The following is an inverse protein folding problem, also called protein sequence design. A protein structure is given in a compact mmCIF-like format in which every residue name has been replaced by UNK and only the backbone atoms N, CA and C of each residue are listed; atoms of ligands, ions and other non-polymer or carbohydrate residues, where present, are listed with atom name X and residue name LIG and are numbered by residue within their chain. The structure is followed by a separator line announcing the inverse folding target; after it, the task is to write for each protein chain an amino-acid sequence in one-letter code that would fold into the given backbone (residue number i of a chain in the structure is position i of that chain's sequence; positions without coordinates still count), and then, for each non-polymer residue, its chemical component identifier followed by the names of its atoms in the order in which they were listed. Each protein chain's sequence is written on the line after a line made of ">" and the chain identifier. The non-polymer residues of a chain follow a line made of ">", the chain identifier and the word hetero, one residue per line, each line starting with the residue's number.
data_IF_262412980175
#
_entry.id   IF_262412980175
#
_cell.length_a   1.000
_cell.length_b   1.000
_cell.length_c   1.000
_cell.angle_alpha   90.00
_cell.angle_beta   90.00
_cell.angle_gamma   90.00
#
_symmetry.space_group_name_H-M   'P 1'
#
loop_
_entity.id
_entity.type
_entity.pdbx_description
1 polymer ?
#
# COMPACT_ATOMS: atom_id res chain seq x y z
N UNK A 1 5.52 9.23 -6.16
CA UNK A 1 6.01 8.08 -6.75
C UNK A 1 7.54 7.94 -6.29
N UNK A 2 8.10 9.21 -6.94
CA UNK A 2 9.43 9.04 -6.77
C UNK A 2 9.81 9.22 -5.40
N UNK A 3 9.37 9.85 -4.28
CA UNK A 3 9.78 9.59 -3.34
C UNK A 3 10.09 8.18 -2.31
N UNK A 4 8.83 7.29 -2.94
CA UNK A 4 8.58 6.05 -2.52
C UNK A 4 10.04 4.99 -2.95
N UNK A 5 9.91 5.93 -3.99
CA UNK A 5 11.76 4.93 -4.71
C UNK A 5 13.16 5.62 -3.90
N UNK A 6 12.71 6.66 -3.72
CA UNK A 6 14.19 7.32 -3.14
C UNK A 6 13.97 6.80 -1.86
N UNK A 7 13.51 6.96 -0.89
CA UNK A 7 13.05 6.43 0.63
C UNK A 7 13.15 5.39 0.51
N UNK A 8 13.11 4.32 -0.47
CA UNK A 8 13.40 2.51 -0.28
C UNK A 8 14.95 2.47 -0.72
N UNK A 9 15.69 3.27 -1.85
CA UNK A 9 16.79 3.67 -2.21
C UNK A 9 18.07 3.96 -1.13
N UNK A 10 17.35 5.04 -0.38
CA UNK A 10 18.28 5.64 0.89
C UNK A 10 17.82 4.49 2.17
N UNK A 11 16.98 3.41 2.53
CA UNK A 11 17.00 2.99 3.43
C UNK A 11 17.62 1.64 3.05
N UNK A 12 17.91 1.46 2.15
CA UNK A 12 18.68 0.18 1.73
C UNK A 12 20.09 0.24 1.51
N UNK A 13 20.46 1.49 1.50
CA UNK A 13 22.34 2.22 1.42
C UNK A 13 22.54 2.27 2.90
N UNK A 14 21.43 2.88 3.61
CA UNK A 14 21.76 3.17 5.10
C UNK A 14 21.88 1.84 6.09
N UNK A 15 21.02 0.63 5.71
CA UNK A 15 21.09 -0.39 5.97
C UNK A 15 22.88 -1.36 6.27
N UNK A 16 22.79 -1.09 4.70
CA UNK A 16 24.10 -1.88 4.69
C UNK A 16 25.02 -1.14 4.84
N UNK A 17 25.36 0.09 4.96
CA UNK A 17 26.71 1.14 5.78
C UNK A 17 26.25 1.09 6.89
N UNK A 18 25.02 0.19 7.94
CA UNK A 18 25.57 0.61 9.34
C UNK A 18 24.92 -1.27 9.90
N UNK A 19 24.75 -2.08 9.10
CA UNK A 19 24.96 -3.41 9.46
C UNK A 19 25.09 -3.70 10.30
N UNK A 20 26.18 -3.81 11.01
CA UNK A 20 26.67 -3.70 12.61
C UNK A 20 26.12 -3.15 13.34
N UNK A 21 25.35 -2.10 13.11
CA UNK A 21 24.88 -1.64 14.25
C UNK A 21 23.10 -1.48 14.25
N UNK A 22 22.79 -2.47 13.60
CA UNK A 22 21.48 -2.63 13.03
C UNK A 22 20.61 -2.86 14.52
N UNK A 23 21.19 -3.97 15.18
CA UNK A 23 20.51 -4.22 16.65
C UNK A 23 20.53 -2.88 17.66
N UNK A 24 21.16 -1.95 17.59
CA UNK A 24 21.39 -1.23 18.28
C UNK A 24 19.97 0.13 18.30
N UNK A 25 19.47 0.06 19.21
CA UNK A 25 18.05 1.63 18.84
C UNK A 25 19.14 2.92 18.11
N UNK A 26 20.34 3.35 19.28
CA UNK A 26 20.47 4.45 19.02
C UNK A 26 21.42 4.45 18.07
N UNK A 27 22.18 4.02 17.04
CA UNK A 27 23.35 4.03 16.07
C UNK A 27 22.78 3.14 15.28
N UNK A 28 21.52 2.58 15.12
CA UNK A 28 21.43 1.75 13.92
C UNK A 28 19.86 2.20 13.28
N UNK A 29 19.00 2.43 14.51
CA UNK A 29 17.24 2.54 13.85
C UNK A 29 17.35 4.52 13.81
N UNK A 30 17.85 5.04 14.97
CA UNK A 30 17.14 6.54 15.19
C UNK A 30 17.84 7.43 14.16
N UNK A 31 19.19 6.94 13.40
CA UNK A 31 18.98 8.28 12.05
C UNK A 31 18.15 7.80 11.09
N UNK A 32 17.71 6.78 10.96
CA UNK A 32 16.78 6.66 10.13
C UNK A 32 15.41 7.16 10.74
N UNK A 33 14.88 6.66 11.83
CA UNK A 33 13.89 7.37 12.41
C UNK A 33 13.32 8.70 11.85
N UNK A 34 14.86 9.58 12.42
CA UNK A 34 15.25 10.87 11.65
C UNK A 34 14.28 11.37 10.19
N UNK A 35 14.70 10.81 9.55
CA UNK A 35 14.64 10.29 7.86
C UNK A 35 13.36 10.25 7.24
N UNK A 36 12.66 8.94 8.50
CA UNK A 36 11.46 8.67 8.34
C UNK A 36 10.40 9.94 8.67
N UNK A 37 10.59 10.56 9.70
CA UNK A 37 9.86 11.61 10.35
C UNK A 37 9.46 12.88 9.64
N UNK A 38 10.96 13.08 9.16
CA UNK A 38 11.25 14.27 8.11
C UNK A 38 9.71 14.10 6.68
N UNK A 39 10.31 13.04 6.40
CA UNK A 39 9.54 12.76 4.90
C UNK A 39 8.10 12.47 4.99
N UNK A 40 7.32 12.00 6.53
CA UNK A 40 6.17 11.94 7.02
C UNK A 40 5.87 13.40 7.07
N UNK A 41 6.28 14.22 8.10
CA UNK A 41 6.14 15.26 7.90
C UNK A 41 5.96 15.97 6.63
N UNK A 42 6.16 15.79 5.17
CA UNK A 42 6.18 16.45 4.04
C UNK A 42 5.36 15.73 3.50
N UNK A 43 4.90 14.86 3.50
CA UNK A 43 4.01 13.89 2.90
C UNK A 43 2.42 14.12 3.64
N UNK A 44 2.18 14.15 4.72
CA UNK A 44 1.18 14.54 5.85
C UNK A 44 0.73 16.41 5.55
N UNK A 45 2.05 16.89 4.72
CA UNK A 45 1.37 18.38 4.84
C UNK A 45 0.98 18.05 3.31
N UNK A 46 1.04 17.19 2.36
CA UNK A 46 -0.19 16.99 1.37
C UNK A 46 -1.38 16.70 1.48
N UNK A 47 -1.97 16.14 2.17
CA UNK A 47 -2.70 15.52 3.06
C UNK A 47 -2.50 13.68 2.90
N UNK A 48 -1.50 13.68 2.03
CA UNK A 48 -1.48 12.05 1.79
C UNK A 48 -1.05 11.27 3.38
N UNK A 49 -1.73 10.31 3.71
CA UNK A 49 -1.62 9.72 4.78
C UNK A 49 -1.34 8.09 4.20
N UNK A 50 -1.74 8.09 3.30
CA UNK A 50 -1.35 6.57 2.19
C UNK A 50 -0.27 6.02 1.84
N UNK A 51 0.18 7.52 0.95
CA UNK A 51 1.88 6.86 0.80
C UNK A 51 2.77 7.43 2.22
N UNK A 52 1.86 8.00 3.56
CA UNK A 52 3.00 8.17 4.20
C UNK A 52 2.99 6.55 4.87
N UNK A 53 2.03 6.26 5.25
CA UNK A 53 1.76 4.42 5.65
C UNK A 53 2.72 3.80 4.68
N UNK A 54 2.76 3.42 3.62
CA UNK A 54 3.35 3.20 2.61
C UNK A 54 4.92 3.09 2.40
N UNK A 55 5.13 4.61 2.89
CA UNK A 55 6.98 4.27 2.82
C UNK A 55 7.33 4.22 4.45
N UNK A 56 6.59 4.16 5.07
CA UNK A 56 7.04 3.94 6.79
C UNK A 56 7.27 2.53 6.73
N UNK A 57 6.20 1.82 6.20
CA UNK A 57 6.16 -0.06 6.08
C UNK A 57 7.15 -0.26 5.69
N UNK A 58 7.28 0.11 4.44
CA UNK A 58 8.60 -0.07 3.86
C UNK A 58 9.91 -0.04 3.84
N UNK A 59 10.32 1.07 4.55
CA UNK A 59 11.47 1.33 4.92
C UNK A 59 11.77 0.67 6.44
N UNK A 60 10.62 0.59 7.51
CA UNK A 60 10.35 -0.53 8.12
C UNK A 60 10.79 -1.82 8.01
N UNK A 61 10.53 -2.43 6.95
CA UNK A 61 10.43 -3.76 6.33
C UNK A 61 11.95 -4.05 5.75
N UNK A 62 12.57 -3.26 5.24
CA UNK A 62 14.19 -3.01 4.99
C UNK A 62 14.70 -2.85 5.94
N UNK A 63 14.39 -2.34 7.14
CA UNK A 63 15.38 -2.20 7.89
C UNK A 63 15.94 -3.35 8.78
N UNK A 64 14.19 -4.15 8.84
CA UNK A 64 14.14 -5.34 9.09
C UNK A 64 14.87 -6.85 8.48
N UNK A 65 14.37 -6.94 7.35
CA UNK A 65 15.35 -7.55 6.37
C UNK A 65 17.18 -7.48 6.68
N UNK A 66 17.55 -6.29 7.13
CA UNK A 66 18.98 -5.99 6.74
C UNK A 66 19.53 -6.23 8.16
N UNK A 67 18.43 -6.92 9.32
CA UNK A 67 19.03 -7.42 10.79
C UNK A 67 18.60 -6.35 11.94
N UNK A 68 17.44 -5.62 11.77
CA UNK A 68 16.99 -4.61 12.78
C UNK A 68 16.44 -5.61 13.48
N UNK A 69 16.26 -5.22 15.32
CA UNK A 69 15.73 -6.53 16.16
C UNK A 69 14.64 -6.25 16.21
N UNK A 70 13.84 -7.45 16.53
CA UNK A 70 12.44 -7.43 16.30
C UNK A 70 11.81 -6.55 16.98
N UNK A 71 11.99 -6.44 18.37
CA UNK A 71 11.54 -5.65 19.71
C UNK A 71 11.70 -3.91 19.05
N UNK A 72 12.69 -3.25 18.74
CA UNK A 72 12.30 -2.10 17.59
C UNK A 72 11.53 -1.95 16.74
N UNK A 73 11.72 -3.27 16.19
CA UNK A 73 10.23 -3.19 14.56
C UNK A 73 8.70 -3.33 15.33
N UNK A 74 8.50 -3.91 16.37
CA UNK A 74 7.33 -3.97 16.87
C UNK A 74 6.63 -2.77 17.59
N UNK A 75 7.80 -2.61 18.53
CA UNK A 75 7.50 -1.44 19.21
C UNK A 75 7.48 -0.14 18.31
N UNK A 76 8.18 0.22 17.37
CA UNK A 76 7.95 1.48 16.29
C UNK A 76 6.48 0.93 15.29
N UNK A 77 6.67 -0.23 14.79
CA UNK A 77 5.49 -1.07 14.56
C UNK A 77 4.16 -0.21 15.24
N UNK A 78 4.18 -0.54 16.49
CA UNK A 78 2.83 0.02 17.61
C UNK A 78 2.94 1.67 17.45
N UNK A 79 4.15 2.15 17.49
CA UNK A 79 3.74 3.38 17.46
C UNK A 79 3.41 4.52 16.06
N UNK A 80 3.50 3.80 15.13
CA UNK A 80 2.92 4.21 13.87
C UNK A 80 1.82 3.70 13.87
N UNK A 81 1.29 2.45 14.35
CA UNK A 81 -0.31 2.10 14.18
C UNK A 81 -0.84 3.05 15.26
N UNK A 82 -0.43 3.15 16.66
CA UNK A 82 -1.22 4.72 17.95
C UNK A 82 -1.27 5.93 16.99
N UNK A 83 0.13 6.33 16.37
CA UNK A 83 -0.17 7.86 15.64
C UNK A 83 -1.09 7.81 14.24
N UNK A 84 -0.92 6.88 13.57
CA UNK A 84 -2.19 6.65 12.44
C UNK A 84 -3.34 6.43 12.82
N UNK A 85 -3.73 6.10 13.81
CA UNK A 85 -5.41 5.90 14.37
C UNK A 85 -5.98 7.05 15.48
N UNK A 86 -4.39 7.40 16.09
CA UNK A 86 -4.47 9.35 16.68
C UNK A 86 -5.14 10.47 15.57
N UNK A 87 -4.47 10.18 14.58
CA UNK A 87 -4.06 11.48 13.36
C UNK A 87 -5.88 10.74 12.66
N UNK A 88 -6.47 9.64 12.63
CA UNK A 88 -7.95 9.36 12.12
C UNK A 88 -9.03 10.05 12.93
N UNK A 89 -8.62 10.10 14.63
CA UNK A 89 -9.78 10.43 15.28
C UNK A 89 -9.51 11.50 15.63
N UNK A 90 -8.41 12.56 15.45
CA UNK A 90 -8.31 13.38 15.35
C UNK A 90 -9.13 14.78 14.47
N UNK A 91 -9.05 13.96 13.45
CA UNK A 91 -9.41 14.62 12.14
C UNK A 91 -11.22 13.95 11.78
N UNK A 92 -12.00 15.01 12.08
CA UNK A 92 -13.20 14.48 11.56
C UNK A 92 -13.61 14.05 10.21
N UNK A 93 -13.19 14.36 9.17
CA UNK A 93 -13.13 14.37 7.99
C UNK A 93 -12.66 12.73 7.30
N UNK A 94 -11.95 12.45 7.98
CA UNK A 94 -11.21 10.57 8.01
C UNK A 94 -11.74 10.07 9.09
N UNK A 95 -12.71 10.41 10.44
CA UNK A 95 -13.19 9.66 11.17
C UNK A 95 -14.43 9.21 10.80
N UNK A 96 -15.19 10.16 9.76
CA UNK A 96 -16.08 10.15 8.88
C UNK A 96 -16.22 8.95 7.75
N UNK A 97 -14.96 8.95 7.65
CA UNK A 97 -14.67 7.94 6.31
C UNK A 97 -14.52 6.52 6.98
N UNK A 98 -13.97 6.20 8.10
CA UNK A 98 -13.98 5.15 8.55
C UNK A 98 -15.35 4.58 9.07
N UNK A 99 -16.48 5.45 9.44
CA UNK A 99 -17.50 5.45 10.10
C UNK A 99 -18.51 4.69 8.50
N UNK A 100 -17.98 5.36 7.65
CA UNK A 100 -18.69 4.60 6.01
C UNK A 100 -18.45 3.77 5.62
N UNK A 101 -16.90 3.30 6.03
CA UNK A 101 -16.66 1.91 5.72
C UNK A 101 -17.12 0.74 6.98
N UNK A 102 -17.67 1.40 8.02
CA UNK A 102 -18.29 0.33 8.63
C UNK A 102 -19.86 0.14 8.06
N UNK A 103 -20.29 1.49 7.54
CA UNK A 103 -21.75 1.04 7.10
C UNK A 103 -22.08 1.43 6.08
N UNK A 104 -21.09 1.09 4.84
CA UNK A 104 -21.57 2.14 3.86
C UNK A 104 -22.60 2.12 2.97
N UNK A 105 -23.97 1.34 3.44
CA UNK A 105 -25.31 1.54 2.92
C UNK A 105 -26.54 2.38 3.01
N UNK A 106 -25.90 2.69 4.77
CA UNK A 106 -26.78 4.06 5.45
C UNK A 106 -26.76 4.84 4.69
N UNK A 107 -27.70 5.92 4.81
CA UNK A 107 -28.40 6.70 3.83
C UNK A 107 -27.37 7.86 4.18
N UNK A 108 -27.24 8.16 5.54
CA UNK A 108 -26.29 9.04 5.28
C UNK A 108 -25.04 9.45 4.97
N UNK A 109 -24.09 8.43 4.61
CA UNK A 109 -22.59 7.77 4.04
C UNK A 109 -23.22 7.62 2.40
N UNK A 110 -24.00 6.90 2.08
CA UNK A 110 -24.23 6.16 0.82
C UNK A 110 -23.90 7.44 -0.29
N UNK A 111 -24.73 8.79 -0.08
CA UNK A 111 -24.18 9.35 -1.24
C UNK A 111 -23.26 10.42 -1.07
N UNK A 112 -22.28 10.00 -0.50
CA UNK A 112 -21.23 11.24 0.42
C UNK A 112 -19.71 10.22 0.39
N UNK A 113 -19.31 9.98 1.25
CA UNK A 113 -18.37 9.23 1.72
C UNK A 113 -17.89 7.86 1.84
N UNK A 114 -19.62 7.25 1.33
CA UNK A 114 -19.01 5.76 1.45
C UNK A 114 -19.45 5.56 -0.17
N UNK A 115 -19.96 6.55 -1.08
CA UNK A 115 -20.34 6.21 -2.67
C UNK A 115 -19.33 5.65 -3.04
N UNK A 116 -18.11 5.71 -3.22
CA UNK A 116 -16.99 4.98 -3.77
C UNK A 116 -17.16 3.59 -3.49
N UNK A 117 -16.88 3.20 -2.33
CA UNK A 117 -16.77 1.92 -1.69
C UNK A 117 -18.23 1.25 -2.17
N UNK A 118 -19.63 1.72 -1.86
CA UNK A 118 -20.70 1.42 -2.70
C UNK A 118 -20.76 0.81 -3.95
N UNK A 119 -20.22 1.61 -4.68
CA UNK A 119 -19.99 1.41 -6.47
C UNK A 119 -19.20 0.23 -6.61
N UNK A 120 -17.58 0.51 -5.90
CA UNK A 120 -17.09 -0.76 -5.62
C UNK A 120 -17.60 -1.76 -5.71
N UNK A 121 -18.23 -1.99 -4.65
CA UNK A 121 -18.73 -3.55 -4.20
C UNK A 121 -19.93 -3.66 -4.91
N UNK A 122 -20.63 -3.20 -5.59
CA UNK A 122 -21.71 -3.07 -6.89
C UNK A 122 -21.09 -3.75 -8.13
N UNK A 123 -19.86 -3.47 -8.16
CA UNK A 123 -19.07 -3.46 -9.27
C UNK A 123 -18.30 -5.12 -8.82
N UNK A 124 -17.70 -5.64 -7.82
CA UNK A 124 -17.58 -6.54 -7.81
C UNK A 124 -18.81 -7.79 -7.42
N UNK A 125 -19.90 -7.22 -6.67
CA UNK A 125 -21.12 -8.32 -7.11
C UNK A 125 -21.27 -8.52 -8.44
N UNK A 126 -21.69 -7.68 -9.59
CA UNK A 126 -22.23 -7.54 -10.52
C UNK A 126 -21.34 -8.96 -11.14
N UNK A 127 -20.19 -8.41 -10.81
CA UNK A 127 -18.74 -9.31 -11.67
C UNK A 127 -18.88 -11.03 -11.75
N UNK A 128 -19.94 -11.47 -10.26
CA UNK A 128 -19.90 -12.87 -9.93
C UNK A 128 -18.49 -13.55 -10.08
N UNK A 129 -18.86 -14.79 -10.74
CA UNK A 129 -17.43 -15.96 -11.49
C UNK A 129 -16.80 -15.00 -12.59
N UNK A 130 -17.61 -14.82 -13.73
CA UNK A 130 -16.88 -14.82 -15.14
C UNK A 130 -16.95 -13.20 -15.62
N UNK A 131 -17.63 -12.38 -15.01
CA UNK A 131 -17.31 -10.95 -14.96
C UNK A 131 -18.95 -11.17 -16.24
N UNK A 132 -19.15 -9.44 -16.43
CA UNK A 132 -20.05 -9.16 -17.97
C UNK A 132 -19.72 -8.88 -19.16
N UNK A 133 -18.45 -9.32 -19.25
CA UNK A 133 -17.52 -9.13 -20.20
C UNK A 133 -16.43 -8.28 -20.21
N UNK A 134 -15.39 -8.20 -21.60
CA UNK A 134 -14.31 -6.87 -21.29
C UNK A 134 -15.17 -6.05 -21.80
N UNK A 135 -15.07 -4.60 -21.46
CA UNK A 135 -15.63 -3.80 -21.94
C UNK A 135 -16.95 -3.43 -21.64
N UNK A 136 -17.84 -4.40 -20.64
CA UNK A 136 -19.03 -4.44 -20.09
C UNK A 136 -19.29 -3.35 -18.51
N UNK A 137 -17.84 -3.21 -18.26
CA UNK A 137 -18.35 -2.48 -16.62
C UNK A 137 -19.32 -1.08 -16.80
N UNK A 138 -20.12 -1.13 -15.90
CA UNK A 138 -21.49 0.33 -16.19
C UNK A 138 -20.83 1.26 -15.14
N UNK A 139 -20.14 0.80 -14.21
CA UNK A 139 -19.79 1.59 -13.29
C UNK A 139 -18.21 2.69 -13.51
N UNK A 140 -17.73 1.94 -14.53
CA UNK A 140 -16.65 2.87 -15.50
C UNK A 140 -17.51 3.92 -16.36
N UNK A 141 -18.46 4.22 -16.18
CA UNK A 141 -19.19 5.40 -17.14
C UNK A 141 -19.60 6.69 -16.14
N UNK A 142 -19.04 6.82 -15.22
CA UNK A 142 -18.75 8.02 -14.23
C UNK A 142 -19.70 7.51 -13.11
N UNK A 143 -20.05 6.12 -12.64
CA UNK A 143 -20.72 5.51 -11.80
C UNK A 143 -19.57 6.02 -10.80
N UNK A 144 -18.56 5.23 -10.70
CA UNK A 144 -17.17 5.41 -9.77
C UNK A 144 -16.17 6.21 -9.85
N UNK A 145 -16.24 7.18 -9.14
CA UNK A 145 -15.18 8.07 -9.26
C UNK A 145 -13.93 7.44 -9.00
N UNK A 146 -12.64 7.85 -9.96
CA UNK A 146 -11.12 7.25 -10.09
C UNK A 146 -11.18 6.27 -10.42
N UNK A 147 -12.19 5.56 -11.36
CA UNK A 147 -12.39 3.96 -11.57
C UNK A 147 -11.02 3.34 -12.39
N UNK A 148 -10.64 4.67 -13.36
CA UNK A 148 -9.40 4.18 -14.13
C UNK A 148 -7.98 4.25 -13.19
N UNK A 149 -7.93 4.58 -12.12
CA UNK A 149 -6.80 5.09 -10.83
C UNK A 149 -6.95 4.41 -9.97
N UNK A 150 -7.64 4.76 -8.74
CA UNK A 150 -7.72 3.80 -7.71
C UNK A 150 -8.72 2.28 -7.19
N UNK A 151 -9.79 2.82 -8.27
CA UNK A 151 -10.69 1.43 -7.90
C UNK A 151 -10.57 0.63 -9.39
N UNK A 152 -9.14 0.49 -10.14
CA UNK A 152 -9.34 0.14 -11.49
C UNK A 152 -9.75 -1.76 -10.66
N UNK A 153 -9.28 -2.11 -10.08
CA UNK A 153 -9.87 -3.56 -9.21
C UNK A 153 -11.07 -3.53 -9.12
N UNK A 154 -12.05 -2.43 -8.98
CA UNK A 154 -13.50 -2.58 -9.32
C UNK A 154 -13.91 -2.86 -10.61
N UNK A 155 -13.05 -2.37 -11.56
CA UNK A 155 -13.66 -2.58 -12.90
C UNK A 155 -13.22 -3.59 -13.00
N UNK A 156 -12.11 -4.35 -12.99
CA UNK A 156 -12.15 -5.51 -13.35
C UNK A 156 -12.65 -6.85 -12.86
N UNK A 157 -12.96 -6.55 -11.36
CA UNK A 157 -13.70 -7.38 -10.95
C UNK A 157 -14.97 -7.55 -11.82
N UNK A 158 -15.71 -6.27 -12.12
CA UNK A 158 -17.19 -6.36 -12.90
C UNK A 158 -16.66 -6.75 -14.14
N UNK A 159 -15.83 -6.38 -14.71
CA UNK A 159 -15.82 -6.80 -16.29
C UNK A 159 -15.39 -8.65 -16.53
N UNK A 160 -14.09 -8.74 -15.65
CA UNK A 160 -13.83 -10.71 -15.49
C UNK A 160 -14.10 -11.15 -14.65
N UNK A 161 -14.91 -10.53 -13.45
CA UNK A 161 -14.95 -11.67 -12.65
C UNK A 161 -14.50 -12.29 -11.26
N UNK A 162 -14.55 -13.04 -10.46
CA UNK A 162 -13.70 -13.36 -9.95
C UNK A 162 -12.44 -13.88 -10.07
N UNK A 163 -12.57 -14.93 -11.44
CA UNK A 163 -11.92 -15.49 -11.99
C UNK A 163 -10.46 -14.55 -12.75
N UNK A 164 -10.97 -12.95 -13.05
CA UNK A 164 -10.08 -11.97 -13.34
C UNK A 164 -9.28 -11.51 -12.01
N UNK A 165 -10.02 -11.58 -11.01
CA UNK A 165 -9.63 -10.82 -9.45
C UNK A 165 -8.27 -11.95 -9.00
N UNK A 166 -8.93 -13.67 -9.44
CA UNK A 166 -7.45 -14.24 -8.90
C UNK A 166 -6.33 -14.27 -9.93
N UNK A 167 -6.68 -14.19 -10.84
CA UNK A 167 -5.41 -13.90 -12.10
C UNK A 167 -4.60 -12.65 -11.68
N UNK A 168 -4.98 -11.67 -11.24
CA UNK A 168 -3.96 -10.68 -10.91
C UNK A 168 -3.14 -10.56 -9.83
N UNK A 169 -4.37 -11.37 -8.62
CA UNK A 169 -3.94 -11.74 -7.51
C UNK A 169 -2.91 -12.38 -7.65
N UNK A 170 -2.60 -13.61 -8.48
CA UNK A 170 -1.74 -14.41 -8.82
C UNK A 170 -0.51 -13.57 -9.40
N UNK A 171 -0.79 -13.34 -10.36
CA UNK A 171 0.64 -12.13 -11.17
C UNK A 171 1.52 -11.55 -9.90
N UNK A 172 0.33 -10.50 -9.20
CA UNK A 172 1.28 -9.52 -8.08
C UNK A 172 2.36 -10.38 -7.13
N UNK A 173 1.68 -12.18 -6.50
CA UNK A 173 2.09 -12.72 -5.65
C UNK A 173 3.18 -13.41 -6.14
N UNK A 174 3.35 -13.83 -7.60
CA UNK A 174 4.65 -14.63 -8.27
C UNK A 174 5.62 -13.33 -8.51
N UNK A 175 5.15 -11.83 -8.59
CA UNK A 175 6.24 -10.62 -8.92
C UNK A 175 6.78 -10.76 -8.00
N UNK A 176 5.86 -10.43 -6.44
CA UNK A 176 6.46 -10.23 -5.10
C UNK A 176 7.37 -11.83 -4.96
N UNK A 177 7.32 -12.57 -4.97
CA UNK A 177 7.97 -13.82 -4.79
C UNK A 177 9.57 -13.77 -5.56
N UNK A 178 9.25 -13.80 -6.95
CA UNK A 178 10.05 -13.47 -7.34
C UNK A 178 10.93 -12.62 -7.59
N UNK A 179 10.81 -11.35 -7.00
CA UNK A 179 12.02 -10.10 -6.32
C UNK A 179 12.27 -10.70 -4.90
N UNK A 180 11.61 -11.16 -4.24
CA UNK A 180 12.38 -12.06 -2.94
C UNK A 180 13.17 -12.66 -2.84
N UNK A 181 13.01 -13.78 -3.95
CA UNK A 181 13.88 -14.92 -4.79
C UNK A 181 15.50 -14.06 -5.21
N UNK A 182 15.29 -13.04 -5.83
CA UNK A 182 16.59 -12.34 -6.62
C UNK A 182 16.93 -11.48 -5.33
N UNK A 183 16.77 -11.24 -4.55
CA UNK A 183 17.12 -10.53 -3.03
C UNK A 183 17.77 -11.45 -2.22
N UNK A 184 17.21 -12.58 -2.00
CA UNK A 184 17.98 -13.85 -1.80
C UNK A 184 18.95 -14.23 -2.44
N UNK A 185 19.26 -14.71 -3.37
CA UNK A 185 20.01 -14.84 -4.25
C UNK A 185 21.32 -13.85 -4.02
N UNK A 186 20.83 -12.43 -4.19
CA UNK A 186 22.13 -11.28 -4.52
C UNK A 186 22.51 -11.41 -2.68
N UNK A 187 21.81 -11.48 -1.69
CA UNK A 187 22.14 -11.77 -0.29
C UNK A 187 23.09 -12.76 -0.25
N UNK A 188 23.08 -14.06 -1.11
CA UNK A 188 23.75 -15.10 -1.30
C UNK A 188 25.34 -15.11 -1.56
N UNK A 189 25.29 -14.30 -2.71
CA UNK A 189 26.61 -13.67 -3.17
C UNK A 189 27.07 -12.30 -2.44
N UNK A 190 26.86 -12.38 -1.46
CA UNK A 190 27.36 -10.68 -0.63
C UNK A 190 27.21 -9.57 -1.07
N UNK A 191 26.30 -9.64 -1.89
CA UNK A 191 25.60 -8.35 -2.27
C UNK A 191 24.13 -7.97 -1.75
N UNK A 192 24.60 -7.19 -0.84
CA UNK A 192 23.64 -6.68 0.11
C UNK A 192 22.87 -5.95 -0.18
N UNK A 193 23.69 -4.59 -0.91
CA UNK A 193 22.62 -3.42 -0.98
C UNK A 193 21.66 -3.79 -2.39
N UNK A 194 21.85 -4.62 -3.44
CA UNK A 194 21.42 -5.18 -4.67
C UNK A 194 20.02 -5.70 -4.02
N UNK A 195 20.48 -6.58 -3.01
CA UNK A 195 19.62 -7.78 -2.30
C UNK A 195 18.50 -6.98 -1.65
N UNK A 196 18.38 -6.20 -0.98
CA UNK A 196 17.71 -5.25 0.11
C UNK A 196 16.85 -4.60 -0.74
N UNK A 197 17.36 -3.82 -1.96
CA UNK A 197 16.47 -2.92 -2.72
C UNK A 197 15.64 -4.21 -3.19
N UNK A 198 16.04 -5.15 -4.26
CA UNK A 198 14.76 -5.81 -4.49
C UNK A 198 13.73 -6.28 -3.53
N UNK A 199 14.16 -6.80 -2.49
CA UNK A 199 13.14 -7.07 -1.30
C UNK A 199 12.75 -6.32 -0.99
N UNK A 200 13.08 -4.74 -0.74
CA UNK A 200 12.21 -3.41 -0.66
C UNK A 200 11.16 -2.98 -1.56
N UNK A 201 11.73 -3.23 -2.93
CA UNK A 201 11.08 -3.33 -3.68
C UNK A 201 9.57 -4.17 -3.93
N UNK A 202 10.19 -5.69 -3.61
CA UNK A 202 8.89 -6.48 -3.43
C UNK A 202 8.00 -6.15 -2.53
N UNK A 203 8.63 -5.67 -1.16
CA UNK A 203 7.76 -4.82 -0.10
C UNK A 203 6.16 -3.68 -0.89
N UNK A 204 7.69 -3.25 -1.36
CA UNK A 204 6.70 -2.00 -2.03
C UNK A 204 5.25 -2.50 -3.05
N UNK A 205 5.43 -3.04 -3.35
CA UNK A 205 4.26 -3.56 -4.48
C UNK A 205 3.56 -4.10 -4.20
N UNK A 206 3.90 -5.07 -2.82
CA UNK A 206 3.05 -5.95 -2.17
C UNK A 206 2.31 -5.35 -1.21
N UNK A 207 2.59 -4.36 -0.38
CA UNK A 207 1.67 -3.42 0.54
C UNK A 207 0.81 -2.52 0.05
N UNK A 208 1.18 -2.07 -1.30
CA UNK A 208 0.85 -1.37 -1.93
C UNK A 208 -0.69 -1.86 -2.77
N UNK A 209 -0.11 -3.04 -3.31
CA UNK A 209 -1.53 -3.79 -4.29
C UNK A 209 -2.40 -4.69 -3.19
N UNK A 210 -1.99 -5.25 -1.90
CA UNK A 210 -2.74 -5.33 -0.75
C UNK A 210 -3.60 -4.21 -0.36
N UNK A 211 -3.21 -3.24 -0.19
CA UNK A 211 -3.99 -1.88 0.75
C UNK A 211 -5.03 -1.38 -0.67
N UNK A 212 -4.71 -1.60 -2.11
CA UNK A 212 -5.47 -1.10 -3.02
C UNK A 212 -6.22 -2.11 -3.73
N UNK A 213 -6.26 -3.57 -3.37
CA UNK A 213 -7.02 -4.77 -3.69
C UNK A 213 -8.35 -4.68 -2.64
N UNK A 214 -7.61 -4.37 -1.02
CA UNK A 214 -8.51 -4.47 0.21
C UNK A 214 -9.65 -3.12 0.33
N UNK A 215 -9.30 -2.25 -0.12
CA UNK A 215 -10.10 -0.95 -0.40
C UNK A 215 -11.04 -1.33 -1.30
N UNK A 216 -10.83 -1.35 -2.69
CA UNK A 216 -11.41 -2.21 -3.74
C UNK A 216 -12.48 -2.96 -3.32
N UNK A 217 -11.92 -3.65 -2.67
CA UNK A 217 -13.13 -5.19 -1.98
C UNK A 217 -14.09 -4.99 -0.72
N UNK A 218 -13.65 -3.84 -0.40
CA UNK A 218 -14.13 -3.44 1.25
C UNK A 218 -13.19 -4.61 2.27
N UNK A 219 -11.78 -4.50 1.88
CA UNK A 219 -11.50 -4.66 3.21
C UNK A 219 -10.65 -3.83 3.93
N UNK A 220 -10.78 -2.66 3.78
CA UNK A 220 -10.00 -1.71 4.35
C UNK A 220 -10.79 -0.44 3.91
N UNK A 221 -10.37 0.96 5.04
CA UNK A 221 -11.32 2.29 4.88
C UNK A 221 -10.83 2.73 3.38
N UNK A 222 -11.84 3.25 2.38
CA UNK A 222 -11.25 3.96 1.40
C UNK A 222 -10.11 4.91 1.08
N UNK A 223 -9.32 4.62 0.31
CA UNK A 223 -7.84 5.45 0.77
C UNK A 223 -7.49 5.48 -1.07
N UNK A 224 -7.17 6.76 -1.51
CA UNK A 224 -6.32 6.89 -2.38
C UNK A 224 -5.06 6.12 -2.96
N UNK A 225 -5.12 5.01 -3.12
CA UNK A 225 -3.73 4.38 -3.30
C UNK A 225 -3.61 3.65 -4.81
N UNK A 226 -3.10 3.87 -5.69
CA UNK A 226 -2.93 3.10 -7.05
C UNK A 226 -2.22 1.92 -7.11
N UNK A 227 -2.94 1.13 -8.04
CA UNK A 227 -2.31 -0.15 -7.90
C UNK A 227 -1.02 -0.40 -8.67
N UNK A 228 -0.09 -1.19 -8.62
CA UNK A 228 1.36 -0.28 -9.33
C UNK A 228 0.85 -1.16 -10.56
N UNK A 229 1.49 -0.77 -11.76
CA UNK A 229 1.37 -1.09 -13.44
C UNK A 229 -0.07 -1.25 -13.88
N UNK A 230 -1.29 -1.08 -13.25
CA UNK A 230 -2.11 -1.86 -13.74
C UNK A 230 -3.12 -0.39 -13.74
N UNK A 231 -2.79 1.08 -13.51
CA UNK A 231 -3.39 2.07 -13.13
C UNK A 231 -2.77 2.98 -14.89
N UNK A 232 -4.18 4.03 -14.52
CA UNK A 232 -3.47 4.68 -16.29
C UNK A 232 -3.26 5.97 -15.36
N UNK A 233 -2.18 6.57 -16.34
CA UNK A 233 -1.74 7.50 -16.00
C UNK A 233 -0.23 7.72 -16.02
N UNK A 234 0.48 8.73 -16.56
CA UNK A 234 1.94 9.19 -16.93
C UNK A 234 2.81 8.77 -15.92
N UNK A 235 2.90 8.36 -14.70
CA UNK A 235 3.60 8.35 -13.35
C UNK A 235 3.48 6.47 -13.32
N UNK A 236 2.47 5.71 -13.82
CA UNK A 236 2.09 4.06 -13.41
C UNK A 236 3.41 3.80 -13.64
#
# INVERSE_FOLDING_TARGET
>A
EMVKLCALIYAAAFTVKRQEYMHSFSKGFFPMAIVMVIIAFMLMQQPDLGATVVVSVVIMGVLFLGGLSMKIFLAVGTVIVAFVALMIFMTPWRLSRVLAYLDPWSDEYVLGQAYQLSHSLIAFGRGELFGVGLGGSVEKLNYLPEAHTDFIMAVVAEETGLVGVILILFIFYWLIRRTFEIGRQAIKLERFFPGLLAQGVGLWFGVQAIINIGVASGAFPTKGLTLPFVRFGGSS
#
